data_IF_087223188926
#
_entry.id   IF_087223188926
#
_cell.length_a   1.000
_cell.length_b   1.000
_cell.length_c   1.000
_cell.angle_alpha   90.00
_cell.angle_beta   90.00
_cell.angle_gamma   90.00
#
_symmetry.space_group_name_H-M   'P 1'
#
loop_
_entity.id
_entity.type
_entity.pdbx_description
1 polymer ?
#
# COMPACT_ATOMS: atom_id res chain seq x y z
N UNK A 1 20.75 10.71 -11.72
CA UNK A 1 20.69 9.20 -11.12
C UNK A 1 22.25 8.81 -11.29
N UNK A 2 22.16 8.48 -12.48
CA UNK A 2 23.46 7.97 -13.39
C UNK A 2 25.02 8.37 -12.99
N UNK A 3 24.97 9.96 -12.72
CA UNK A 3 25.80 10.90 -12.33
C UNK A 3 26.14 10.38 -10.72
N UNK A 4 24.96 10.37 -10.02
CA UNK A 4 25.12 10.74 -8.40
C UNK A 4 25.63 8.98 -8.28
N UNK A 5 25.29 8.11 -8.88
CA UNK A 5 25.87 6.90 -8.60
C UNK A 5 27.74 6.67 -9.24
N UNK A 6 28.04 7.45 -10.26
CA UNK A 6 29.32 7.69 -10.84
C UNK A 6 30.32 8.26 -9.94
N UNK A 7 29.57 9.27 -8.98
CA UNK A 7 29.76 10.26 -8.07
C UNK A 7 30.45 9.68 -7.10
N UNK A 8 29.30 8.52 -6.32
CA UNK A 8 29.80 7.82 -5.32
C UNK A 8 30.72 6.61 -5.47
N UNK A 9 30.98 6.09 -6.83
CA UNK A 9 31.77 5.00 -7.14
C UNK A 9 33.21 5.73 -7.41
N UNK A 10 33.40 6.93 -8.05
CA UNK A 10 34.75 7.65 -7.82
C UNK A 10 34.84 8.32 -6.21
N UNK A 11 34.00 8.76 -5.99
CA UNK A 11 34.20 8.75 -4.63
C UNK A 11 34.93 7.68 -3.51
N UNK A 12 34.17 6.52 -3.45
CA UNK A 12 34.55 5.53 -3.29
C UNK A 12 35.97 4.67 -3.18
N UNK A 13 36.47 4.97 -4.42
CA UNK A 13 38.05 4.59 -4.52
C UNK A 13 38.91 5.82 -4.22
N UNK A 14 38.66 6.97 -4.01
CA UNK A 14 39.35 8.18 -3.37
C UNK A 14 39.37 7.94 -1.67
N UNK A 15 38.21 7.19 -1.35
CA UNK A 15 38.52 6.59 0.14
C UNK A 15 39.05 5.83 0.72
N UNK A 16 39.35 4.63 -0.51
CA UNK A 16 39.97 3.17 -0.64
C UNK A 16 41.59 3.17 -0.51
N UNK A 17 41.94 4.40 -1.53
CA UNK A 17 43.52 4.12 -1.81
C UNK A 17 44.42 4.59 -0.63
N UNK A 18 43.26 5.83 -0.01
CA UNK A 18 44.72 5.97 1.19
C UNK A 18 44.96 5.12 2.16
N UNK A 19 44.18 3.97 2.49
CA UNK A 19 44.09 3.07 3.76
C UNK A 19 45.45 2.42 3.27
N UNK A 20 45.39 1.68 2.89
CA UNK A 20 46.43 0.67 1.96
C UNK A 20 47.69 1.59 2.03
N UNK A 21 47.58 2.33 0.95
CA UNK A 21 48.65 3.47 1.10
C UNK A 21 49.69 3.66 2.58
N UNK A 22 48.29 4.31 3.78
CA UNK A 22 48.67 4.81 5.26
C UNK A 22 49.25 3.63 5.73
N UNK A 23 48.64 2.61 5.46
CA UNK A 23 49.34 1.09 6.08
C UNK A 23 50.50 0.59 5.82
N UNK A 24 50.86 0.74 4.50
CA UNK A 24 52.32 0.39 3.98
C UNK A 24 53.25 1.47 4.00
N UNK A 25 53.01 2.94 4.30
CA UNK A 25 53.79 3.52 4.87
C UNK A 25 54.36 3.70 6.07
N UNK A 26 53.31 3.21 7.39
CA UNK A 26 53.35 2.43 8.94
C UNK A 26 54.14 1.52 8.77
N UNK A 27 54.12 0.11 7.85
CA UNK A 27 54.87 -0.89 8.38
C UNK A 27 55.92 -0.54 7.24
N UNK A 28 56.13 -0.04 6.39
CA UNK A 28 57.66 0.53 6.53
C UNK A 28 58.20 1.63 7.13
N UNK A 29 57.79 1.94 8.22
CA UNK A 29 58.12 2.87 9.09
C UNK A 29 58.75 4.35 8.88
N UNK A 30 58.22 4.63 7.18
CA UNK A 30 58.24 5.83 6.91
C UNK A 30 57.31 7.05 7.76
N UNK A 31 55.75 6.83 8.22
CA UNK A 31 55.23 7.28 9.03
C UNK A 31 55.27 6.71 10.24
N UNK A 32 55.07 7.49 11.41
CA UNK A 32 54.76 6.77 12.53
C UNK A 32 53.08 6.37 13.05
N UNK A 33 52.60 5.32 13.08
CA UNK A 33 51.24 4.96 13.66
C UNK A 33 50.10 6.01 14.52
N UNK A 34 50.99 6.39 15.30
CA UNK A 34 50.01 7.58 16.26
C UNK A 34 49.31 8.81 15.15
N UNK A 35 49.88 8.82 14.02
CA UNK A 35 49.41 9.75 12.89
C UNK A 35 48.81 9.46 11.94
N UNK A 36 48.90 7.87 11.71
CA UNK A 36 48.08 6.71 10.52
C UNK A 36 46.74 6.41 11.04
N UNK A 37 46.62 6.04 12.26
CA UNK A 37 45.93 5.23 12.83
C UNK A 37 44.39 6.40 12.66
N UNK A 38 44.30 7.33 13.41
CA UNK A 38 43.14 8.26 13.94
C UNK A 38 42.26 8.72 12.17
N UNK A 39 43.04 8.89 10.95
CA UNK A 39 43.32 8.74 9.27
C UNK A 39 42.57 7.75 9.17
N UNK A 40 42.92 6.62 9.41
CA UNK A 40 42.33 5.00 9.30
C UNK A 40 40.94 4.80 9.72
N UNK A 41 40.81 5.07 11.25
CA UNK A 41 39.91 5.22 12.15
C UNK A 41 38.50 6.26 11.32
N UNK A 42 38.86 7.61 11.01
CA UNK A 42 38.15 8.53 10.24
C UNK A 42 37.61 7.59 9.28
N UNK A 43 38.38 7.37 8.47
CA UNK A 43 38.13 7.00 6.78
C UNK A 43 37.46 5.87 6.82
N UNK A 44 37.15 5.10 7.41
CA UNK A 44 36.60 3.51 8.20
C UNK A 44 34.94 4.01 8.85
N UNK A 45 35.03 5.08 9.79
CA UNK A 45 33.65 5.40 9.81
C UNK A 45 32.62 6.25 8.67
N UNK A 46 33.84 6.71 7.97
CA UNK A 46 32.77 7.28 7.19
C UNK A 46 32.56 6.32 6.07
N UNK A 47 33.01 5.26 5.90
CA UNK A 47 32.75 4.65 5.14
C UNK A 47 31.56 3.57 5.40
N UNK A 48 32.02 3.13 6.52
CA UNK A 48 30.99 2.51 7.30
C UNK A 48 29.73 2.85 7.34
N UNK A 49 29.68 4.17 7.68
CA UNK A 49 28.29 5.21 7.23
C UNK A 49 27.96 5.45 6.11
N UNK A 50 28.83 5.61 5.28
CA UNK A 50 28.07 4.88 3.59
C UNK A 50 27.47 4.24 3.11
N UNK A 51 27.90 2.89 3.80
CA UNK A 51 27.56 1.64 3.35
C UNK A 51 26.59 1.56 3.93
N UNK A 52 26.21 1.65 5.12
CA UNK A 52 25.03 1.66 6.58
C UNK A 52 24.07 2.49 5.40
N UNK A 53 24.02 3.96 4.76
CA UNK A 53 23.28 4.84 4.00
C UNK A 53 22.64 4.26 3.21
N UNK A 54 23.97 3.12 2.01
CA UNK A 54 23.28 2.70 0.92
C UNK A 54 22.61 1.46 1.37
N UNK A 55 22.42 0.84 2.13
CA UNK A 55 21.70 -0.76 2.75
C UNK A 55 20.40 0.01 2.44
N UNK A 56 20.28 1.14 3.91
CA UNK A 56 18.91 1.78 4.46
C UNK A 56 18.46 1.89 3.48
N UNK A 57 19.55 2.89 2.28
CA UNK A 57 18.15 3.68 0.66
C UNK A 57 17.81 2.37 0.01
N UNK A 58 18.68 1.61 -0.30
CA UNK A 58 18.09 0.40 -1.12
C UNK A 58 17.18 -0.13 -0.48
N UNK A 59 16.78 -1.05 0.94
CA UNK A 59 15.73 -1.11 1.38
C UNK A 59 14.91 -0.42 1.65
N UNK A 60 14.72 0.98 1.61
CA UNK A 60 13.73 1.43 2.11
C UNK A 60 12.91 1.34 0.31
N UNK A 61 13.77 1.80 -1.21
CA UNK A 61 12.97 2.05 -1.99
C UNK A 61 12.29 0.85 -2.12
N UNK A 62 13.04 -0.38 -1.70
CA UNK A 62 12.47 -2.00 -2.02
C UNK A 62 10.92 -1.65 -1.27
N UNK A 63 10.92 -1.47 0.22
CA UNK A 63 9.34 -1.39 0.56
C UNK A 63 8.74 -0.43 -0.24
N UNK A 64 9.00 0.61 -0.89
CA UNK A 64 8.60 2.16 -1.39
C UNK A 64 7.94 1.13 -2.98
N UNK A 65 8.72 0.26 -3.70
CA UNK A 65 8.16 -0.20 -4.73
C UNK A 65 7.03 -1.74 -4.46
N UNK A 66 7.30 -1.61 -3.70
CA UNK A 66 6.13 -2.91 -2.98
C UNK A 66 5.25 -1.90 -2.58
N UNK A 67 4.76 -1.35 -1.71
CA UNK A 67 3.99 -0.16 -1.74
C UNK A 67 3.25 0.27 -2.53
N UNK A 68 4.29 0.71 -3.44
CA UNK A 68 3.51 1.31 -5.42
C UNK A 68 2.75 0.40 -6.26
N UNK A 69 3.35 -0.85 -6.18
CA UNK A 69 2.45 -2.12 -6.63
C UNK A 69 1.81 -2.49 -6.17
N UNK A 70 1.04 -2.17 -4.59
CA UNK A 70 0.16 -2.78 -3.73
C UNK A 70 -0.74 -1.36 -4.19
N UNK A 71 -0.38 -0.38 -4.28
CA UNK A 71 -1.35 0.77 -4.12
C UNK A 71 -1.78 0.53 -5.91
N UNK A 72 -1.09 0.37 -6.88
CA UNK A 72 -1.41 0.24 -8.12
C UNK A 72 -2.34 -1.22 -8.72
N UNK A 73 -2.17 -2.05 -7.76
CA UNK A 73 -3.08 -3.33 -7.93
C UNK A 73 -4.90 -3.00 -6.77
N UNK A 74 -4.77 -2.16 -5.58
CA UNK A 74 -6.29 -1.76 -5.17
C UNK A 74 -6.70 -0.61 -6.36
N UNK A 75 -5.70 0.63 -7.16
CA UNK A 75 -5.97 1.32 -7.96
C UNK A 75 -7.17 0.23 -9.44
N UNK A 76 -6.46 -0.25 -9.71
CA UNK A 76 -6.64 -1.25 -10.64
C UNK A 76 -8.02 -1.90 -10.62
N UNK A 77 -8.19 -2.83 -9.17
CA UNK A 77 -9.48 -3.43 -8.75
C UNK A 77 -10.69 -2.89 -8.52
N UNK A 78 -10.04 -1.05 -7.56
CA UNK A 78 -11.14 -0.47 -7.05
C UNK A 78 -11.56 0.27 -8.24
N UNK A 79 -11.08 1.40 -8.48
CA UNK A 79 -10.95 2.91 -9.34
C UNK A 79 -11.26 2.29 -10.77
N UNK A 80 -10.25 1.47 -11.52
CA UNK A 80 -10.17 1.29 -12.77
C UNK A 80 -11.79 1.15 -13.63
N UNK A 81 -12.09 1.59 -14.50
CA UNK A 81 -13.63 1.32 -15.14
C UNK A 81 -12.82 0.36 -15.85
N UNK A 82 -13.10 -0.86 -16.25
CA UNK A 82 -13.66 -2.02 -17.30
C UNK A 82 -13.97 -1.12 -18.26
N UNK A 83 -14.43 -2.17 -19.26
CA UNK A 83 -15.06 -2.24 -20.62
C UNK A 83 -16.69 -2.55 -19.38
N UNK A 84 -17.71 -2.34 -20.18
CA UNK A 84 -19.38 -2.52 -19.74
C UNK A 84 -18.76 -4.43 -19.09
N UNK A 85 -18.34 -5.36 -20.05
CA UNK A 85 -18.27 -6.26 -19.51
C UNK A 85 -17.51 -6.97 -18.15
N UNK A 86 -16.39 -6.18 -18.15
CA UNK A 86 -15.48 -6.33 -17.57
C UNK A 86 -15.53 -5.48 -15.56
N UNK A 87 -16.63 -4.11 -15.79
CA UNK A 87 -15.93 -3.30 -14.68
C UNK A 87 -17.13 -4.32 -13.53
N UNK A 88 -15.92 -4.91 -12.65
CA UNK A 88 -16.48 -5.36 -11.12
C UNK A 88 -15.50 -4.74 -10.04
N UNK A 89 -15.97 -3.30 -10.34
CA UNK A 89 -16.39 -2.27 -9.23
C UNK A 89 -17.53 -2.60 -8.27
N UNK A 90 -17.28 -2.81 -6.93
CA UNK A 90 -19.05 -2.68 -6.00
C UNK A 90 -19.99 -1.79 -6.50
N UNK A 91 -19.09 -0.48 -6.86
CA UNK A 91 -20.46 0.72 -6.46
C UNK A 91 -21.13 0.22 -8.14
N UNK A 92 -20.53 -0.66 -9.37
CA UNK A 92 -21.96 -0.93 -10.22
C UNK A 92 -22.43 -1.68 -9.81
N UNK A 93 -22.82 -2.34 -8.73
CA UNK A 93 -24.18 -2.63 -8.12
C UNK A 93 -25.14 -1.82 -7.82
N UNK A 94 -25.11 -0.37 -7.99
CA UNK A 94 -25.72 0.53 -7.62
C UNK A 94 -26.25 0.64 -8.73
N UNK A 95 -25.85 0.57 -10.15
CA UNK A 95 -26.38 0.66 -11.28
C UNK A 95 -27.44 -0.46 -12.15
N UNK A 96 -27.37 -1.73 -11.69
CA UNK A 96 -28.00 -3.20 -11.86
C UNK A 96 -28.94 -3.34 -11.01
N UNK A 97 -28.55 -3.09 -9.43
CA UNK A 97 -29.50 -3.60 -8.87
C UNK A 97 -30.52 -2.52 -8.28
N UNK A 98 -31.50 -3.01 -7.85
CA UNK A 98 -32.48 -1.94 -7.57
C UNK A 98 -32.60 -1.29 -6.33
N UNK A 99 -32.81 -0.50 -5.43
CA UNK A 99 -32.32 -0.15 -3.81
C UNK A 99 -33.30 -1.33 -2.90
N UNK A 100 -32.71 -1.64 -1.85
CA UNK A 100 -33.50 -2.01 -0.82
C UNK A 100 -34.51 -0.86 -0.51
N UNK A 101 -35.96 -0.99 -0.71
CA UNK A 101 -36.95 -0.29 -0.72
C UNK A 101 -38.13 -0.69 1.04
N UNK A 102 -37.36 -1.70 1.47
CA UNK A 102 -38.24 -2.35 2.94
C UNK A 102 -38.23 -1.93 3.96
N UNK A 103 -37.31 -0.48 3.68
CA UNK A 103 -37.14 0.25 5.07
C UNK A 103 -37.32 1.77 5.05
N UNK A 104 -36.78 1.85 3.84
CA UNK A 104 -36.73 3.68 3.86
C UNK A 104 -37.43 3.97 2.68
N UNK A 105 -38.07 5.05 2.18
CA UNK A 105 -39.12 4.87 1.27
C UNK A 105 -38.00 5.52 -0.10
N UNK A 106 -38.71 5.28 -1.06
CA UNK A 106 -37.64 5.48 -2.74
C UNK A 106 -37.44 6.52 -3.15
N UNK A 107 -37.28 7.98 -2.03
CA UNK A 107 -36.50 8.86 -2.31
C UNK A 107 -35.20 9.07 -1.56
N UNK A 108 -35.44 8.37 -0.32
CA UNK A 108 -34.30 8.41 0.30
C UNK A 108 -33.12 7.22 -0.20
N UNK A 109 -33.30 5.99 -0.51
CA UNK A 109 -32.68 4.90 -1.37
C UNK A 109 -31.84 5.46 -2.40
N UNK A 110 -32.76 6.86 -3.43
CA UNK A 110 -31.70 7.24 -4.25
C UNK A 110 -30.99 8.43 -3.76
N UNK A 111 -31.19 8.89 -3.05
CA UNK A 111 -30.25 10.07 -2.40
C UNK A 111 -29.26 9.10 -1.56
N UNK A 112 -29.22 7.94 -1.00
CA UNK A 112 -28.46 7.19 -0.21
C UNK A 112 -27.24 6.68 -1.45
N UNK A 113 -27.82 5.93 -2.11
CA UNK A 113 -27.34 5.44 -3.99
C UNK A 113 -26.35 6.45 -4.23
N UNK A 114 -26.91 8.00 -4.46
CA UNK A 114 -26.26 9.03 -4.67
C UNK A 114 -24.59 9.17 -3.90
N UNK A 115 -25.29 9.67 -2.85
CA UNK A 115 -23.98 9.67 -1.29
C UNK A 115 -23.04 8.76 -1.43
N UNK A 116 -23.21 7.81 -2.06
CA UNK A 116 -22.12 6.38 -1.88
C UNK A 116 -21.40 6.83 -3.08
N UNK A 117 -22.04 7.01 -4.42
CA UNK A 117 -20.86 7.57 -5.84
C UNK A 117 -20.47 8.70 -5.16
N UNK A 118 -20.64 9.67 -4.72
CA UNK A 118 -19.78 11.13 -4.28
C UNK A 118 -18.72 10.39 -3.15
N UNK A 119 -19.19 9.90 -2.02
CA UNK A 119 -18.12 9.20 -1.21
C UNK A 119 -17.19 8.64 -2.28
N UNK A 120 -17.33 7.47 -2.68
CA UNK A 120 -16.33 6.54 -3.88
C UNK A 120 -15.61 7.98 -4.54
N UNK A 121 -16.19 8.84 -5.46
CA UNK A 121 -15.31 9.52 -5.86
C UNK A 121 -14.04 10.60 -5.04
N UNK A 122 -14.71 10.88 -4.01
CA UNK A 122 -13.81 11.18 -2.47
C UNK A 122 -12.56 9.95 -2.07
N UNK A 123 -12.78 8.93 -2.25
CA UNK A 123 -12.24 8.17 -1.90
C UNK A 123 -10.95 7.70 -3.26
N UNK A 124 -11.48 8.08 -4.26
CA UNK A 124 -10.72 7.55 -5.71
C UNK A 124 -9.27 9.22 -5.30
N UNK A 125 -9.91 10.43 -4.86
CA UNK A 125 -8.82 11.21 -5.00
C UNK A 125 -7.80 11.02 -3.74
N UNK A 126 -8.44 10.54 -2.81
CA UNK A 126 -7.54 9.70 -1.40
C UNK A 126 -6.30 8.86 -2.08
N UNK A 127 -7.19 8.19 -3.04
CA UNK A 127 -6.05 7.17 -3.57
C UNK A 127 -4.84 7.80 -4.21
N UNK A 128 -5.04 8.52 -5.22
CA UNK A 128 -4.68 8.98 -5.99
C UNK A 128 -3.37 10.25 -5.45
N UNK A 129 -3.97 10.89 -4.18
CA UNK A 129 -3.19 11.23 -3.29
C UNK A 129 -1.35 10.64 -2.71
N UNK A 130 -2.48 9.65 -2.29
CA UNK A 130 -1.45 8.46 -1.39
C UNK A 130 -0.08 7.76 -2.49
N UNK A 131 -1.15 7.77 -3.49
CA UNK A 131 -0.12 7.17 -5.02
C UNK A 131 0.87 7.82 -5.65
N UNK A 132 0.66 9.52 -5.49
CA UNK A 132 1.36 10.25 -5.37
C UNK A 132 2.60 10.74 -4.77
N UNK A 133 2.31 10.44 -3.31
CA UNK A 133 3.12 10.46 -1.85
C UNK A 133 4.25 9.69 -2.33
N UNK A 134 3.60 8.21 -2.72
CA UNK A 134 4.39 6.89 -2.93
C UNK A 134 5.62 7.25 -4.04
N UNK A 135 5.28 7.62 -5.59
CA UNK A 135 5.95 8.55 -6.07
C UNK A 135 6.70 9.59 -6.09
N UNK A 136 6.40 10.18 -5.10
CA UNK A 136 7.40 11.40 -4.85
C UNK A 136 8.66 11.33 -4.26
N UNK A 137 8.11 10.02 -2.74
CA UNK A 137 9.00 8.96 -2.24
C UNK A 137 10.35 8.79 -3.14
N UNK A 138 9.76 7.58 -3.74
CA UNK A 138 10.94 6.78 -4.58
C UNK A 138 11.68 7.97 -5.13
N UNK A 139 10.45 9.33 -5.74
CA UNK A 139 11.88 9.90 -6.71
C UNK A 139 12.94 10.70 -6.27
N UNK A 140 12.48 11.28 -4.73
CA UNK A 140 13.32 11.82 -4.28
C UNK A 140 14.69 10.66 -3.46
N UNK A 141 14.47 9.38 -4.13
CA UNK A 141 15.49 8.44 -4.01
C UNK A 141 15.19 7.20 -2.59
N UNK A 142 14.24 7.31 -2.12
CA UNK A 142 13.97 7.42 -0.47
C UNK A 142 15.25 7.87 0.58
N UNK A 143 15.49 9.24 -0.18
CA UNK A 143 15.85 10.10 1.17
C UNK A 143 14.64 10.55 2.14
N UNK A 144 14.26 9.40 2.75
CA UNK A 144 13.25 9.45 3.51
C UNK A 144 13.31 9.56 5.30
N UNK A 145 12.62 9.98 5.87
CA UNK A 145 12.21 9.89 6.97
C UNK A 145 11.64 8.38 7.26
N UNK A 146 12.33 7.73 8.37
CA UNK A 146 11.34 6.75 8.78
C UNK A 146 9.97 6.40 8.74
N UNK A 147 9.75 8.08 9.49
CA UNK A 147 8.43 8.42 10.19
C UNK A 147 7.29 8.33 8.46
N UNK A 148 8.03 8.94 7.59
CA UNK A 148 6.95 8.90 6.16
C UNK A 148 6.40 7.57 5.91
N UNK A 149 7.30 6.56 5.55
CA UNK A 149 7.06 5.37 5.21
C UNK A 149 5.81 5.03 6.33
N UNK A 150 6.02 5.05 7.33
CA UNK A 150 4.96 4.28 8.57
C UNK A 150 3.82 5.51 8.83
N UNK A 151 4.00 6.67 8.34
CA UNK A 151 2.41 7.56 8.16
C UNK A 151 1.67 6.95 6.95
N UNK A 152 2.50 7.26 5.73
CA UNK A 152 1.95 6.66 4.59
C UNK A 152 1.14 4.77 4.31
N UNK A 153 1.93 4.00 5.24
CA UNK A 153 1.16 2.68 6.02
C UNK A 153 -0.14 3.45 6.60
N UNK A 154 0.12 3.62 7.79
CA UNK A 154 -1.27 3.92 8.45
C UNK A 154 -2.03 4.82 7.74
N UNK A 155 -1.83 5.58 6.92
CA UNK A 155 -3.12 6.55 6.08
C UNK A 155 -3.71 5.17 5.18
N UNK A 156 -2.67 4.15 4.65
CA UNK A 156 -3.21 3.41 4.01
C UNK A 156 -4.01 2.02 4.48
N UNK A 157 -4.00 1.53 6.10
CA UNK A 157 -4.70 0.88 6.97
C UNK A 157 -6.41 1.46 6.96
N UNK A 158 -5.62 2.91 7.02
CA UNK A 158 -7.30 3.50 7.40
C UNK A 158 -7.95 3.69 6.48
N UNK A 159 -7.52 4.03 5.37
CA UNK A 159 -7.89 4.73 3.66
C UNK A 159 -8.99 3.70 3.42
N UNK A 160 -8.31 1.73 3.52
CA UNK A 160 -8.78 0.77 3.09
C UNK A 160 -9.80 -0.17 3.97
N UNK A 161 -9.10 0.14 5.49
CA UNK A 161 -10.86 -0.01 6.04
C UNK A 161 -12.09 0.45 5.99
N UNK A 162 -11.69 2.21 5.88
CA UNK A 162 -12.99 2.72 5.67
C UNK A 162 -14.09 2.71 4.36
N UNK A 163 -12.77 2.41 3.27
CA UNK A 163 -12.92 1.73 1.98
C UNK A 163 -14.16 1.25 1.94
N UNK A 164 -13.90 -0.17 3.03
CA UNK A 164 -14.74 -1.11 3.50
C UNK A 164 -15.82 -0.80 3.87
N UNK A 165 -15.69 -0.16 5.09
CA UNK A 165 -17.12 0.36 5.67
C UNK A 165 -18.29 1.21 4.97
N UNK A 166 -17.63 2.20 4.47
CA UNK A 166 -18.16 3.37 3.88
C UNK A 166 -18.78 3.08 2.23
N UNK A 167 -18.07 1.96 1.36
CA UNK A 167 -18.13 1.99 0.26
C UNK A 167 -18.69 0.79 -0.23
N UNK A 168 -18.00 -0.39 0.41
CA UNK A 168 -17.96 -1.56 0.25
C UNK A 168 -19.38 -1.96 0.92
N UNK A 169 -19.56 -2.06 2.06
CA UNK A 169 -21.04 -2.23 2.85
C UNK A 169 -21.93 -1.43 2.65
N UNK A 170 -21.24 -0.48 2.41
CA UNK A 170 -22.37 0.91 2.59
C UNK A 170 -23.61 0.10 0.83
N UNK A 171 -22.83 -0.28 0.03
CA UNK A 171 -22.92 -0.17 -1.49
C UNK A 171 -24.37 -1.62 -0.97
N UNK A 172 -23.37 -2.69 -0.36
CA UNK A 172 -24.15 -3.82 -0.27
C UNK A 172 -25.74 -3.76 1.05
N UNK A 173 -25.52 -2.62 1.63
CA UNK A 173 -26.55 -2.21 2.36
C UNK A 173 -27.64 -1.49 1.71
N UNK A 174 -26.79 -1.01 0.68
CA UNK A 174 -27.95 0.13 -0.27
C UNK A 174 -28.94 -0.77 -1.68
N UNK A 175 -28.89 -1.61 -1.68
CA UNK A 175 -29.05 -2.46 -3.20
C UNK A 175 -29.98 -3.73 -2.73
N UNK A 176 -30.83 -4.08 -2.91
CA UNK A 176 -31.68 -5.24 -2.77
C UNK A 176 -31.24 -6.77 -2.94
N UNK A 177 -30.90 -7.06 -1.29
CA UNK A 177 -30.31 -8.65 -0.96
C UNK A 177 -30.96 -9.77 -1.73
N UNK A 178 -32.37 -9.67 -1.95
CA UNK A 178 -32.92 -10.85 -3.04
C UNK A 178 -32.44 -10.48 -4.62
N UNK A 179 -32.40 -9.65 -5.05
CA UNK A 179 -32.33 -8.86 -6.32
C UNK A 179 -30.70 -9.39 -6.81
N UNK A 180 -30.03 -8.64 -5.55
CA UNK A 180 -28.24 -9.11 -5.86
C UNK A 180 -28.09 -10.65 -5.85
N UNK A 181 -29.08 -11.46 -5.08
CA UNK A 181 -29.26 -12.86 -5.28
C UNK A 181 -29.38 -13.21 -6.49
N UNK A 182 -30.94 -12.97 -6.90
CA UNK A 182 -31.78 -13.09 -8.16
C UNK A 182 -30.71 -12.96 -9.25
N UNK A 183 -29.71 -11.83 -9.89
CA UNK A 183 -29.37 -11.83 -10.74
C UNK A 183 -27.75 -12.24 -10.71
N UNK A 184 -27.48 -13.11 -12.27
CA UNK A 184 -26.81 -13.56 -12.36
C UNK A 184 -25.27 -12.70 -11.99
N UNK A 185 -25.47 -11.75 -13.16
CA UNK A 185 -24.45 -10.67 -13.42
C UNK A 185 -24.23 -9.90 -12.21
N UNK A 186 -24.89 -9.75 -11.09
CA UNK A 186 -24.67 -8.96 -9.94
C UNK A 186 -23.50 -10.03 -9.16
N UNK A 187 -24.30 -11.50 -9.41
CA UNK A 187 -23.61 -12.08 -8.50
C UNK A 187 -22.07 -12.11 -8.48
N UNK A 188 -21.84 -12.34 -10.17
CA UNK A 188 -20.40 -12.71 -11.15
C UNK A 188 -19.53 -11.26 -10.09
N UNK A 189 -20.41 -9.99 -10.30
CA UNK A 189 -19.82 -8.55 -9.98
C UNK A 189 -19.14 -8.75 -8.90
N UNK A 190 -19.94 -9.27 -7.79
CA UNK A 190 -19.64 -9.26 -6.10
C UNK A 190 -18.65 -10.32 -5.96
N UNK A 191 -18.98 -11.73 -6.33
CA UNK A 191 -17.92 -12.89 -6.25
C UNK A 191 -16.61 -12.59 -7.14
N UNK A 192 -16.18 -11.52 -8.16
CA UNK A 192 -15.07 -11.26 -8.89
C UNK A 192 -14.49 -9.96 -7.77
N UNK A 193 -15.05 -9.38 -7.04
CA UNK A 193 -14.98 -8.06 -6.42
C UNK A 193 -14.56 -8.86 -4.93
N UNK A 194 -14.97 -9.62 -4.43
CA UNK A 194 -14.66 -10.02 -2.98
C UNK A 194 -13.43 -10.87 -2.85
N UNK A 195 -13.21 -12.30 -3.98
CA UNK A 195 -12.35 -13.08 -4.35
C UNK A 195 -10.81 -11.96 -4.73
N UNK A 196 -10.68 -10.67 -5.23
CA UNK A 196 -9.28 -9.47 -5.79
C UNK A 196 -9.34 -8.93 -4.49
N UNK A 197 -10.91 -8.53 -3.86
CA UNK A 197 -10.44 -8.18 -2.22
C UNK A 197 -9.75 -8.96 -1.39
N UNK A 198 -10.32 -9.90 -1.23
CA UNK A 198 -9.29 -11.09 -0.13
C UNK A 198 -8.24 -11.05 -0.74
N UNK A 199 -7.53 -11.46 -1.76
CA UNK A 199 -5.83 -11.49 -2.33
C UNK A 199 -5.65 -10.38 -2.00
N UNK A 200 -6.04 -8.98 -2.19
CA UNK A 200 -5.52 -7.36 -2.03
C UNK A 200 -5.20 -7.54 -0.42
N UNK A 201 -6.15 -7.75 0.31
CA UNK A 201 -5.81 -8.26 1.90
C UNK A 201 -4.48 -8.93 2.31
N UNK A 202 -4.71 -9.47 1.57
CA UNK A 202 -3.44 -11.03 2.22
C UNK A 202 -2.14 -10.28 1.68
N UNK A 203 -1.90 -9.68 0.31
CA UNK A 203 -0.88 -9.09 0.07
C UNK A 203 -0.96 -7.42 1.04
N UNK A 204 -1.70 -6.82 1.61
CA UNK A 204 -1.66 -5.82 2.02
C UNK A 204 -0.75 -6.25 3.94
N UNK A 205 -1.77 -7.62 4.19
CA UNK A 205 -1.25 -7.94 5.53
C UNK A 205 0.18 -8.63 5.43
N UNK A 206 0.71 -8.87 4.49
CA UNK A 206 2.45 -9.61 4.26
C UNK A 206 2.92 -8.23 4.00
N UNK A 207 2.54 -7.07 3.61
CA UNK A 207 3.34 -6.25 3.44
C UNK A 207 3.71 -5.28 4.71
N UNK A 208 2.34 -5.66 5.15
CA UNK A 208 2.36 -4.31 6.98
C UNK A 208 3.34 -5.13 8.02
N UNK A 209 3.28 -6.89 7.81
CA UNK A 209 4.09 -8.09 8.66
C UNK A 209 5.32 -7.37 8.36
N UNK A 210 6.10 -7.08 7.15
CA UNK A 210 7.26 -6.80 6.46
C UNK A 210 7.80 -5.63 6.87
N UNK A 211 6.92 -4.67 6.93
CA UNK A 211 7.49 -3.18 7.38
C UNK A 211 7.62 -3.67 9.06
N UNK A 212 6.79 -3.89 10.00
CA UNK A 212 7.10 -4.76 11.22
C UNK A 212 8.46 -5.28 11.14
N UNK A 213 8.43 -6.06 10.78
CA UNK A 213 9.87 -7.07 10.84
C UNK A 213 11.12 -6.35 10.24
N UNK A 214 11.24 -4.82 9.84
CA UNK A 214 12.09 -4.07 9.40
C UNK A 214 12.07 -3.00 11.35
N UNK A 215 11.57 -3.51 11.71
CA UNK A 215 11.29 -2.36 13.01
C UNK A 215 10.59 -1.02 13.03
N UNK A 216 9.61 -1.27 11.68
CA UNK A 216 8.79 -0.12 11.62
C UNK A 216 7.41 0.14 12.44
N UNK A 217 7.15 0.97 13.46
CA UNK A 217 6.14 1.02 14.43
C UNK A 217 4.94 1.29 13.92
N UNK A 218 4.10 0.05 13.16
CA UNK A 218 3.08 0.92 12.55
C UNK A 218 1.68 0.42 13.55
N UNK A 219 0.63 1.52 13.29
CA UNK A 219 -0.38 1.38 14.52
C UNK A 219 -0.91 -0.10 14.01
N UNK A 220 -1.29 -0.70 15.38
CA UNK A 220 -1.35 -2.74 15.14
C UNK A 220 -2.53 -2.97 14.03
N UNK A 221 -3.17 -1.88 13.51
CA UNK A 221 -4.29 -2.46 12.69
C UNK A 221 -3.90 -3.23 11.56
N UNK A 222 -4.50 -4.17 11.22
CA UNK A 222 -4.16 -5.45 10.15
C UNK A 222 -5.27 -4.87 9.16
N UNK A 223 -5.54 -5.02 7.65
CA UNK A 223 -6.81 -4.36 6.91
C UNK A 223 -7.68 -5.40 7.31
N UNK A 224 -8.82 -5.16 7.34
CA UNK A 224 -10.17 -5.90 7.56
C UNK A 224 -10.23 -7.15 6.66
N UNK A 225 -11.18 -7.49 6.80
CA UNK A 225 -11.86 -8.59 5.90
C UNK A 225 -12.96 -7.50 5.74
N UNK A 226 -14.16 -7.95 4.25
CA UNK A 226 -14.95 -7.88 4.50
C UNK A 226 -16.40 -8.30 5.22
N UNK A 227 -17.14 -7.99 6.30
CA UNK A 227 -17.78 -8.70 6.78
C UNK A 227 -19.14 -9.18 6.33
N UNK A 228 -19.51 -8.31 5.10
CA UNK A 228 -20.92 -8.43 4.30
C UNK A 228 -20.94 -9.27 3.62
N UNK A 229 -21.62 -10.63 3.72
CA UNK A 229 -21.70 -12.01 3.04
C UNK A 229 -23.07 -11.74 2.62
N UNK A 230 -23.73 -11.10 1.79
CA UNK A 230 -25.00 -11.51 0.87
C UNK A 230 -25.79 -12.42 1.20
N UNK A 231 -24.91 -13.85 0.89
CA UNK A 231 -25.36 -15.32 0.89
C UNK A 231 -25.68 -15.76 2.23
N UNK A 232 -25.13 -15.55 3.05
CA UNK A 232 -25.30 -15.86 4.76
C UNK A 232 -26.56 -16.14 5.20
N UNK A 233 -26.95 -14.48 4.95
CA UNK A 233 -28.47 -14.49 5.30
C UNK A 233 -29.46 -15.06 4.58
N UNK A 234 -29.40 -15.59 3.27
CA UNK A 234 -30.31 -16.21 2.41
C UNK A 234 -30.64 -17.84 3.01
N UNK A 235 -29.81 -18.21 3.73
CA UNK A 235 -29.72 -19.21 4.00
C UNK A 235 -30.52 -20.13 5.25
N UNK A 236 -30.32 -18.97 6.24
CA UNK A 236 -31.35 -18.93 6.94
C UNK A 236 -32.91 -19.05 7.37
N UNK A 237 -33.94 -18.60 6.11
CA UNK A 237 -34.78 -18.29 5.86
C UNK A 237 -35.29 -19.66 5.04
N UNK A 238 -34.74 -20.58 4.96
CA UNK A 238 -35.10 -21.81 4.28
C UNK A 238 -35.00 -22.90 4.86
N UNK A 239 -34.65 -22.88 6.67
CA UNK A 239 -35.09 -23.83 7.56
C UNK A 239 -36.16 -23.91 8.35
N UNK A 240 -37.01 -23.26 8.44
CA UNK A 240 -38.63 -22.65 8.95
C UNK A 240 -39.96 -23.69 8.17
N UNK A 241 -39.42 -24.78 7.18
CA UNK A 241 -40.66 -25.16 6.47
C UNK A 241 -40.26 -26.65 6.21
N UNK A 242 -40.46 -27.50 7.20
CA UNK A 242 -40.80 -28.87 7.15
C UNK A 242 -40.76 -29.32 8.47
#
# INVERSE_FOLDING_TARGET
MREYFGSLAKGQVWLFVPQPALLALTFLRYISILYTAPIIVALAAIWGWLDYTKKTHRAALELLTQFEVLLDDLGRLNFEQGGEAEDNRIVRLLDIVPPETNTIGPENAAATMLRIRDLFLVFQFWYFSMRDKVRIMMRKGGVLLDYDLVELANDFVEFYNRYLDRIADGTLRAVSKQELVNSQRAREIFKNFSTNLAELRGRANAFLKKLRSYGYSISGMDVRALETDPWTDSIAGNSKAD
#
